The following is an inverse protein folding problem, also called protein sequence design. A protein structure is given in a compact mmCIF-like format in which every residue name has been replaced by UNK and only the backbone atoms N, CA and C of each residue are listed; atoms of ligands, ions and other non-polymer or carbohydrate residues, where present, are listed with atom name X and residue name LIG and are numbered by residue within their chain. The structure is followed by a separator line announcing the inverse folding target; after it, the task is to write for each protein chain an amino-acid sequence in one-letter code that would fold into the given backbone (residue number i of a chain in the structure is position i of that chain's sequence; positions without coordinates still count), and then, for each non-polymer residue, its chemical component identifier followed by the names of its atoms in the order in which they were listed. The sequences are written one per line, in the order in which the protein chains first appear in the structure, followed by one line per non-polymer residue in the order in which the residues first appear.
data_IF_675370625924
#
_entry.id   IF_675370625924
#
_cell.length_a   1.000
_cell.length_b   1.000
_cell.length_c   1.000
_cell.angle_alpha   90.00
_cell.angle_beta   90.00
_cell.angle_gamma   90.00
#
_symmetry.space_group_name_H-M   'P 1'
#
loop_
_entity.id
_entity.type
_entity.pdbx_description
1 polymer ?
#
# COMPACT_ATOMS: atom_id res chain seq x y z
N UNK A 1 -17.71 46.66 -4.03
CA UNK A 1 -17.94 45.82 -2.78
C UNK A 1 -18.27 44.11 -2.91
N UNK A 2 -19.36 44.86 -3.95
CA UNK A 2 -20.13 43.12 -4.69
C UNK A 2 -18.93 42.59 -5.05
N UNK A 3 -18.58 42.51 -6.01
CA UNK A 3 -17.48 41.96 -7.23
C UNK A 3 -16.11 41.29 -6.43
N UNK A 4 -15.73 42.05 -5.12
CA UNK A 4 -14.51 41.66 -4.41
C UNK A 4 -14.91 40.81 -3.17
N UNK A 5 -16.43 40.52 -2.89
CA UNK A 5 -16.87 39.23 -2.36
C UNK A 5 -17.24 38.48 -2.99
N UNK A 6 -17.45 38.72 -4.34
CA UNK A 6 -17.62 37.18 -5.69
C UNK A 6 -16.41 36.85 -5.60
N UNK A 7 -15.39 37.33 -5.92
CA UNK A 7 -13.93 37.15 -6.07
C UNK A 7 -13.53 36.32 -4.52
N UNK A 8 -13.23 37.07 -3.18
CA UNK A 8 -12.99 35.97 -2.28
C UNK A 8 -13.71 34.69 -1.98
N UNK A 9 -15.63 34.56 -2.36
CA UNK A 9 -16.31 33.80 -2.16
C UNK A 9 -15.42 32.46 -3.70
N UNK A 10 -15.20 32.97 -4.50
CA UNK A 10 -14.60 32.07 -5.55
C UNK A 10 -13.32 31.46 -5.33
N UNK A 11 -12.65 32.03 -4.44
CA UNK A 11 -11.09 31.55 -3.94
C UNK A 11 -11.27 31.07 -2.81
N UNK A 12 -12.55 30.85 -2.26
CA UNK A 12 -12.68 30.42 -0.94
C UNK A 12 -13.54 29.06 -1.20
N UNK A 13 -14.52 28.94 -2.24
CA UNK A 13 -14.44 27.36 -3.19
C UNK A 13 -13.98 26.81 -3.50
N UNK A 14 -12.52 27.33 -4.48
CA UNK A 14 -11.93 26.76 -4.95
C UNK A 14 -11.14 26.31 -4.05
N UNK A 15 -11.05 26.91 -2.84
CA UNK A 15 -9.65 26.31 -1.74
C UNK A 15 -10.67 25.05 -1.17
N UNK A 16 -11.65 25.25 -0.79
CA UNK A 16 -12.55 24.30 -0.07
C UNK A 16 -12.51 22.64 -0.94
N UNK A 17 -12.63 23.15 -2.91
CA UNK A 17 -12.86 21.50 -3.15
C UNK A 17 -11.47 21.05 -3.83
N UNK A 18 -10.26 21.89 -3.47
CA UNK A 18 -8.69 21.24 -3.49
C UNK A 18 -8.63 20.65 -2.24
N UNK A 19 -8.63 21.65 -0.89
CA UNK A 19 -8.29 20.59 0.31
C UNK A 19 -9.55 19.07 0.49
N UNK A 20 -10.56 19.55 -0.02
CA UNK A 20 -11.68 17.92 -0.26
C UNK A 20 -10.87 17.20 -1.00
N UNK A 21 -10.81 17.50 -2.36
CA UNK A 21 -9.71 16.49 -3.16
C UNK A 21 -8.40 16.43 -2.92
N UNK A 22 -7.69 16.34 -1.89
CA UNK A 22 -6.30 16.34 -1.19
C UNK A 22 -6.45 14.93 -0.39
N UNK A 23 -7.79 15.24 0.85
CA UNK A 23 -8.22 14.08 1.49
C UNK A 23 -9.05 13.15 0.85
N UNK A 24 -9.42 13.14 -0.03
CA UNK A 24 -10.09 11.90 -1.00
C UNK A 24 -8.84 11.62 -2.14
N UNK A 25 -7.66 12.02 -2.24
CA UNK A 25 -6.68 11.62 -3.05
C UNK A 25 -5.87 10.32 -1.81
N UNK A 26 -5.66 11.24 -0.85
CA UNK A 26 -5.30 10.45 0.46
C UNK A 26 -6.01 9.38 0.89
N UNK A 27 -7.31 9.50 0.74
CA UNK A 27 -8.11 8.38 1.23
C UNK A 27 -8.69 7.00 -0.05
N UNK A 28 -7.85 7.10 -1.50
CA UNK A 28 -7.94 6.30 -1.77
C UNK A 28 -9.65 6.16 -2.94
N UNK A 29 -10.43 7.08 -2.40
CA UNK A 29 -11.32 7.07 -3.24
C UNK A 29 -11.74 7.88 -4.66
N UNK A 30 -12.32 7.61 -5.36
CA UNK A 30 -12.93 7.72 -7.11
C UNK A 30 -12.42 9.11 -7.15
N UNK A 31 -10.64 9.51 -7.86
CA UNK A 31 -10.76 10.71 -7.92
C UNK A 31 -10.99 10.94 -9.62
N UNK A 32 -11.37 10.50 -9.96
CA UNK A 32 -11.21 10.48 -11.28
C UNK A 32 -12.73 11.41 -11.55
N UNK A 33 -13.66 11.56 -10.85
CA UNK A 33 -14.87 12.29 -11.48
C UNK A 33 -15.07 13.17 -10.41
N UNK A 34 -14.15 13.51 -9.03
CA UNK A 34 -13.72 14.78 -8.53
C UNK A 34 -13.04 15.82 -9.27
N UNK A 35 -11.89 14.76 -9.82
CA UNK A 35 -11.22 15.68 -10.91
C UNK A 35 -11.34 16.39 -11.92
N UNK A 36 -12.33 15.86 -12.68
CA UNK A 36 -13.13 16.23 -13.41
C UNK A 36 -14.13 17.46 -12.87
N UNK A 37 -15.35 17.72 -11.81
CA UNK A 37 -15.39 18.29 -11.41
C UNK A 37 -15.16 19.94 -10.98
N UNK A 38 -13.69 19.21 -10.78
CA UNK A 38 -12.83 20.84 -10.10
C UNK A 38 -12.41 21.38 -11.44
N UNK A 39 -12.04 20.44 -12.40
CA UNK A 39 -11.51 21.07 -13.40
C UNK A 39 -12.90 22.07 -14.37
N UNK A 40 -14.03 21.73 -14.23
CA UNK A 40 -15.57 22.51 -14.67
C UNK A 40 -15.18 23.68 -13.44
N UNK A 41 -15.00 23.46 -12.34
CA UNK A 41 -15.40 24.47 -11.58
C UNK A 41 -14.40 25.86 -11.96
N UNK A 42 -12.68 25.24 -12.04
CA UNK A 42 -11.93 26.28 -12.39
C UNK A 42 -12.03 26.71 -13.74
N UNK A 43 -12.55 26.21 -14.73
CA UNK A 43 -12.62 26.98 -16.02
C UNK A 43 -14.12 28.20 -15.66
N UNK A 44 -14.74 27.14 -14.72
CA UNK A 44 -16.10 28.17 -14.63
C UNK A 44 -15.68 29.92 -14.07
N UNK A 45 -14.57 29.58 -12.84
CA UNK A 45 -14.43 31.08 -12.50
C UNK A 45 -13.43 31.73 -13.39
N UNK A 46 -12.21 31.24 -14.02
CA UNK A 46 -11.40 32.08 -14.36
C UNK A 46 -12.47 32.64 -15.92
N UNK A 47 -13.29 32.11 -16.13
CA UNK A 47 -14.05 32.70 -17.43
C UNK A 47 -15.02 33.61 -17.35
N UNK A 48 -15.41 33.69 -15.26
CA UNK A 48 -16.27 34.66 -14.76
C UNK A 48 -15.57 35.82 -14.91
N UNK A 49 -14.28 36.00 -14.31
CA UNK A 49 -13.18 36.34 -14.51
C UNK A 49 -12.75 37.16 -16.12
N UNK A 50 -13.67 37.01 -16.66
CA UNK A 50 -13.38 37.28 -18.15
C UNK A 50 -12.00 37.18 -18.97
N UNK A 51 -11.06 36.19 -18.50
CA UNK A 51 -10.39 35.01 -19.05
C UNK A 51 -10.59 34.60 -20.33
N UNK A 52 -9.83 35.44 -21.78
CA UNK A 52 -9.54 35.04 -22.54
C UNK A 52 -9.83 33.44 -23.08
N UNK A 53 -10.73 33.06 -24.20
CA UNK A 53 -10.72 31.66 -24.48
C UNK A 53 -9.42 31.03 -24.63
N UNK A 54 -8.33 31.57 -25.43
CA UNK A 54 -7.28 30.57 -25.38
C UNK A 54 -6.52 30.21 -23.80
N UNK A 55 -6.81 31.72 -22.98
CA UNK A 55 -6.28 31.31 -21.83
C UNK A 55 -7.07 29.95 -20.92
N UNK A 56 -8.18 29.90 -21.02
CA UNK A 56 -8.72 28.84 -20.54
C UNK A 56 -8.55 27.57 -20.88
N UNK A 57 -7.90 27.83 -22.45
CA UNK A 57 -7.99 26.62 -23.41
C UNK A 57 -6.70 25.87 -22.80
N UNK A 58 -5.56 26.88 -22.32
CA UNK A 58 -4.15 26.38 -22.51
C UNK A 58 -4.34 25.87 -20.62
N UNK A 59 -4.97 26.71 -19.96
CA UNK A 59 -5.24 26.26 -18.34
C UNK A 59 -5.61 24.64 -18.43
N UNK A 60 -6.80 24.63 -19.12
CA UNK A 60 -7.35 23.03 -19.35
C UNK A 60 -6.35 21.77 -19.44
N UNK A 61 -5.17 22.11 -20.72
CA UNK A 61 -4.75 21.46 -21.28
C UNK A 61 -3.84 21.33 -20.06
N UNK A 62 -2.87 22.28 -19.76
CA UNK A 62 -1.78 22.09 -18.63
C UNK A 62 -2.51 21.26 -17.04
N UNK A 63 -3.66 21.42 -16.50
CA UNK A 63 -4.37 20.74 -15.58
C UNK A 63 -4.65 19.51 -16.07
N UNK A 64 -5.44 18.88 -17.39
CA UNK A 64 -5.07 17.58 -17.40
C UNK A 64 -3.78 17.23 -17.61
N UNK A 65 -3.07 17.81 -18.23
CA UNK A 65 -1.25 17.11 -18.60
C UNK A 65 -0.79 16.47 -16.95
N UNK A 66 -1.02 17.72 -15.90
CA UNK A 66 -0.52 17.72 -14.65
C UNK A 66 -1.38 16.29 -13.94
N UNK A 67 -2.66 16.59 -14.06
CA UNK A 67 -3.23 15.27 -13.44
C UNK A 67 -2.81 13.97 -13.91
N UNK A 68 -2.66 13.69 -15.04
CA UNK A 68 -2.05 12.20 -15.57
C UNK A 68 -0.66 12.24 -15.31
N UNK A 69 0.07 13.30 -15.21
CA UNK A 69 1.40 13.19 -14.72
C UNK A 69 1.13 12.65 -13.33
N UNK A 70 0.80 13.35 -12.42
CA UNK A 70 0.24 12.77 -11.38
C UNK A 70 0.16 11.45 -10.87
N UNK A 71 -0.84 11.35 -11.54
CA UNK A 71 -1.63 9.82 -11.55
C UNK A 71 -0.77 8.58 -12.04
N UNK A 72 0.38 8.95 -13.24
CA UNK A 72 1.63 8.00 -13.35
C UNK A 72 2.87 7.67 -12.24
N UNK A 73 2.88 9.03 -11.73
CA UNK A 73 4.08 8.76 -10.65
C UNK A 73 3.06 8.18 -9.33
N UNK A 74 2.10 8.30 -9.04
CA UNK A 74 1.29 7.63 -7.68
C UNK A 74 1.16 6.41 -8.08
N UNK A 75 1.10 5.74 -9.40
CA UNK A 75 0.43 4.10 -9.98
C UNK A 75 2.22 3.87 -9.51
N UNK A 76 3.42 4.23 -10.13
CA UNK A 76 4.52 3.91 -9.80
C UNK A 76 4.88 3.45 -8.67
N UNK A 77 4.79 4.87 -7.54
CA UNK A 77 5.29 4.78 -6.42
C UNK A 77 4.61 3.52 -5.34
N UNK A 78 3.13 3.01 -6.05
CA UNK A 78 2.47 2.28 -5.22
C UNK A 78 2.86 1.04 -5.96
N UNK A 79 2.90 0.71 -6.77
CA UNK A 79 3.62 -0.38 -7.53
C UNK A 79 4.96 -0.88 -6.89
N UNK A 80 5.78 0.56 -6.52
CA UNK A 80 7.17 0.26 -5.89
C UNK A 80 7.06 -0.47 -4.41
N UNK A 81 6.06 0.63 -4.07
CA UNK A 81 5.43 -0.26 -2.36
C UNK A 81 5.02 -1.82 -2.73
N UNK A 82 3.52 -2.18 -3.76
CA UNK A 82 3.50 -3.17 -3.18
C UNK A 82 4.66 -4.23 -3.67
N UNK A 83 5.78 -4.10 -4.61
CA UNK A 83 6.66 -4.74 -5.35
C UNK A 83 7.75 -5.39 -4.17
N UNK A 84 7.71 -4.25 -2.93
CA UNK A 84 9.33 -4.16 -1.74
C UNK A 84 8.01 -5.31 -0.81
N UNK A 85 6.69 -5.10 -0.43
CA UNK A 85 6.42 -5.60 0.38
C UNK A 85 6.04 -7.21 0.29
N UNK A 86 5.84 -7.14 -1.16
CA UNK A 86 5.69 -8.83 -1.65
C UNK A 86 7.09 -9.76 -1.42
N UNK A 87 8.85 -8.53 -1.96
CA UNK A 87 9.58 -8.89 -1.85
C UNK A 87 9.89 -9.37 0.22
N UNK A 88 9.53 -8.71 0.53
CA UNK A 88 9.41 -8.72 1.97
C UNK A 88 9.25 -9.64 2.84
N UNK A 89 7.71 -9.95 1.98
CA UNK A 89 7.20 -11.11 2.66
C UNK A 89 7.63 -12.62 2.05
N UNK A 90 8.01 -12.82 1.14
CA UNK A 90 8.14 -14.10 0.43
C UNK A 90 9.40 -14.67 1.41
N UNK A 91 10.52 -13.37 1.60
CA UNK A 91 11.41 -13.32 2.46
C UNK A 91 11.74 -13.97 3.75
N UNK A 92 10.49 -13.52 4.06
CA UNK A 92 9.91 -13.75 5.76
C UNK A 92 9.65 -15.01 5.86
N UNK A 93 8.31 -15.44 4.71
CA UNK A 93 7.97 -16.92 4.78
C UNK A 93 9.36 -18.30 4.53
N UNK A 94 10.05 -17.56 3.48
CA UNK A 94 11.03 -18.33 3.55
C UNK A 94 11.84 -18.37 4.73
N UNK A 95 12.27 -17.63 5.79
CA UNK A 95 13.04 -17.47 6.73
C UNK A 95 12.32 -18.78 7.54
N UNK A 96 10.63 -18.42 7.65
CA UNK A 96 9.69 -19.22 8.45
C UNK A 96 10.09 -20.67 8.37
N UNK A 97 10.24 -21.06 6.87
CA UNK A 97 10.07 -22.48 6.83
C UNK A 97 11.17 -23.04 6.64
N UNK A 98 12.81 -22.17 6.92
CA UNK A 98 13.79 -22.50 7.47
C UNK A 98 13.62 -22.75 8.89
N UNK A 99 13.63 -21.97 9.63
CA UNK A 99 13.39 -22.22 10.97
C UNK A 99 12.53 -23.59 11.15
N UNK A 100 11.33 -23.92 10.47
CA UNK A 100 10.53 -24.98 10.89
C UNK A 100 11.11 -26.16 10.61
N UNK A 101 11.98 -26.28 9.51
CA UNK A 101 12.82 -27.30 9.34
C UNK A 101 13.76 -27.91 10.21
N UNK A 102 14.76 -26.69 10.30
CA UNK A 102 15.91 -26.97 11.87
C UNK A 102 15.18 -27.59 13.56
N UNK A 103 14.22 -26.87 13.51
CA UNK A 103 12.95 -27.69 14.58
C UNK A 103 12.41 -28.95 14.10
N UNK A 104 11.85 -29.43 13.08
CA UNK A 104 11.50 -31.01 12.82
C UNK A 104 12.79 -31.65 12.80
N UNK A 105 14.08 -31.19 12.71
CA UNK A 105 15.35 -31.50 13.00
C UNK A 105 15.80 -32.36 13.99
N UNK A 106 15.99 -30.83 14.96
CA UNK A 106 16.09 -31.13 16.29
C UNK A 106 15.39 -32.10 17.25
N UNK A 107 14.06 -31.77 17.02
CA UNK A 107 12.92 -32.80 17.92
C UNK A 107 12.77 -34.52 16.96
N UNK A 108 13.49 -34.63 15.80
CA UNK A 108 13.77 -35.71 15.67
C UNK A 108 15.00 -36.28 15.70
N UNK A 109 15.69 -35.61 16.08
CA UNK A 109 17.25 -35.97 16.87
C UNK A 109 17.06 -36.31 18.42
N UNK A 110 16.25 -35.68 19.03
CA UNK A 110 15.85 -36.18 20.46
C UNK A 110 15.42 -37.00 20.39
N UNK A 111 13.93 -37.36 19.90
CA UNK A 111 13.26 -38.57 20.02
C UNK A 111 13.94 -40.02 19.61
N UNK A 112 14.68 -39.79 18.67
CA UNK A 112 15.59 -40.69 17.99
C UNK A 112 16.41 -41.35 19.44
N UNK A 113 17.13 -40.39 20.00
CA UNK A 113 18.33 -40.95 21.37
C UNK A 113 16.90 -41.60 22.56
N UNK A 114 16.23 -40.66 22.60
CA UNK A 114 14.88 -41.03 23.81
C UNK A 114 14.35 -42.89 23.47
N UNK A 115 14.28 -42.98 22.49
CA UNK A 115 13.75 -44.45 21.35
C UNK A 115 15.21 -45.33 21.97
N UNK A 116 16.47 -44.55 21.24
CA UNK A 116 17.47 -45.82 21.49
C UNK A 116 18.12 -46.40 22.69
N UNK A 117 17.65 -44.90 23.78
CA UNK A 117 18.38 -45.50 25.61
C UNK A 117 17.46 -46.16 25.93
N UNK A 118 15.81 -45.86 25.23
CA UNK A 118 14.61 -47.00 25.59
C UNK A 118 14.83 -48.24 25.39
N UNK A 119 15.48 -48.40 24.08
CA UNK A 119 15.70 -49.84 23.46
C UNK A 119 16.92 -50.75 24.23
N UNK A 120 17.87 -50.04 24.84
CA UNK A 120 18.98 -50.12 25.60
C UNK A 120 18.71 -50.81 26.88
N UNK A 121 17.57 -50.34 27.44
CA UNK A 121 17.21 -50.28 28.91
C UNK A 121 16.27 -51.83 28.49
N UNK A 122 15.85 -51.99 27.46
CA UNK A 122 14.59 -52.84 27.45
C UNK A 122 15.75 -54.01 27.36
N UNK A 123 16.76 -54.18 26.63
CA UNK A 123 17.47 -55.56 26.59
C UNK A 123 18.21 -56.05 27.65
N UNK A 124 18.99 -54.44 28.52
CA UNK A 124 19.74 -54.73 30.03
C UNK A 124 19.03 -55.52 30.79
N UNK A 125 17.38 -55.47 30.65
CA UNK A 125 16.80 -56.41 31.94
C UNK A 125 16.37 -57.82 31.16
N UNK A 126 15.67 -58.04 30.21
CA UNK A 126 16.25 -59.21 29.45
C UNK A 126 16.63 -60.37 29.47
N UNK A 127 18.49 -59.69 29.15
CA UNK A 127 19.77 -60.46 29.91
C UNK A 127 19.50 -60.69 30.85
N UNK A 128 19.51 -60.15 31.92
CA UNK A 128 19.27 -59.88 33.36
C UNK A 128 18.03 -60.89 34.26
N UNK A 129 17.35 -61.67 33.24
CA UNK A 129 16.54 -62.80 33.87
C UNK A 129 16.37 -63.80 32.87
N UNK A 130 17.82 -64.18 32.21
CA UNK A 130 17.84 -65.64 32.31
C UNK A 130 19.10 -66.23 32.77
N UNK A 131 19.35 -65.83 34.31
CA UNK A 131 20.81 -66.38 35.13
C UNK A 131 20.34 -67.23 36.32
N UNK A 132 18.84 -67.22 36.27
CA UNK A 132 18.28 -67.84 37.79
C UNK A 132 17.84 -69.33 37.19
#
# INVERSE_FOLDING_TARGET
MRDIVIVIVGILILWAIVSDMWEEAENGRNTEFQGTLLLVVVLGVLWYLEFSRNFLLLVAILLFAWRNYLGIIANFEHDRLIENYQITSDWKDQRINELQAVEEGIVNEELSKIIIKALATTETDHDNGKTE
#
